data_IF_616535605652
#
_entry.id   IF_616535605652
#
_cell.length_a   1.000
_cell.length_b   1.000
_cell.length_c   1.000
_cell.angle_alpha   90.00
_cell.angle_beta   90.00
_cell.angle_gamma   90.00
#
_symmetry.space_group_name_H-M   'P 1'
#
loop_
_entity.id
_entity.type
_entity.pdbx_description
1 polymer ?
#
# COMPACT_ATOMS: atom_id res chain seq x y z
N UNK A 1 -8.27 -13.24 -27.34
CA UNK A 1 -7.92 -11.84 -26.84
C UNK A 1 -7.29 -11.11 -28.13
N UNK A 2 -8.09 -9.52 -27.93
CA UNK A 2 -7.55 -9.05 -29.31
C UNK A 2 -6.41 -9.04 -29.51
N UNK A 3 -5.40 -9.26 -30.46
CA UNK A 3 -4.39 -8.66 -30.62
C UNK A 3 -4.10 -7.27 -30.58
N UNK A 4 -3.10 -6.81 -30.18
CA UNK A 4 -3.09 -5.29 -30.41
C UNK A 4 -2.09 -5.06 -31.46
N UNK A 5 -2.94 -4.25 -32.73
CA UNK A 5 -1.99 -4.09 -33.49
C UNK A 5 -1.63 -2.66 -34.05
N UNK A 6 -0.87 -1.93 -34.75
CA UNK A 6 -0.82 -0.88 -34.86
C UNK A 6 -2.22 0.22 -35.58
N UNK A 7 -2.79 -0.37 -35.89
CA UNK A 7 -3.63 0.22 -36.88
C UNK A 7 -5.31 0.17 -35.72
N UNK A 8 -5.16 -0.72 -34.32
CA UNK A 8 -6.32 -0.39 -33.37
C UNK A 8 -5.78 -0.13 -32.33
N UNK A 9 -4.32 0.84 -32.24
CA UNK A 9 -3.60 0.99 -30.95
C UNK A 9 -4.62 2.93 -30.65
N UNK A 10 -4.72 3.49 -31.92
CA UNK A 10 -5.49 5.10 -32.03
C UNK A 10 -6.42 4.96 -31.51
N UNK A 11 -7.13 3.93 -32.06
CA UNK A 11 -9.13 3.63 -31.38
C UNK A 11 -8.87 3.33 -29.99
N UNK A 12 -7.95 2.95 -29.56
CA UNK A 12 -7.92 1.82 -27.72
C UNK A 12 -7.26 3.22 -26.82
N UNK A 13 -6.77 4.06 -27.60
CA UNK A 13 -6.21 5.82 -27.27
C UNK A 13 -7.19 6.34 -26.81
N UNK A 14 -8.04 6.51 -27.68
CA UNK A 14 -9.26 7.83 -27.87
C UNK A 14 -9.87 6.95 -26.73
N UNK A 15 -10.87 5.71 -26.88
CA UNK A 15 -11.52 4.91 -25.99
C UNK A 15 -11.07 5.54 -24.65
N UNK A 16 -10.04 4.86 -24.22
CA UNK A 16 -9.50 5.37 -22.93
C UNK A 16 -9.51 7.23 -22.76
N UNK A 17 -9.19 7.91 -23.52
CA UNK A 17 -9.17 9.72 -23.16
C UNK A 17 -11.30 9.48 -22.77
N UNK A 18 -12.23 8.87 -24.10
CA UNK A 18 -13.59 9.02 -23.71
C UNK A 18 -13.74 8.56 -21.95
N UNK A 19 -13.52 7.11 -21.72
CA UNK A 19 -13.50 6.82 -20.60
C UNK A 19 -12.73 7.62 -19.28
N UNK A 20 -11.48 8.24 -19.27
CA UNK A 20 -11.23 9.22 -18.34
C UNK A 20 -12.36 10.30 -18.57
N UNK A 21 -13.42 10.77 -19.28
CA UNK A 21 -13.86 11.99 -19.28
C UNK A 21 -15.16 11.28 -18.68
N UNK A 22 -15.56 9.80 -18.67
CA UNK A 22 -16.82 9.56 -18.36
C UNK A 22 -16.94 9.78 -16.76
N UNK A 23 -18.29 9.90 -16.23
CA UNK A 23 -18.42 9.80 -15.07
C UNK A 23 -17.99 8.59 -13.89
N UNK A 24 -17.61 7.45 -14.94
CA UNK A 24 -16.81 6.16 -13.86
C UNK A 24 -15.49 6.27 -13.73
N UNK A 25 -14.70 6.88 -14.60
CA UNK A 25 -13.30 7.50 -15.02
C UNK A 25 -12.81 8.55 -13.97
N UNK A 26 -13.97 9.48 -14.14
CA UNK A 26 -13.77 10.41 -12.51
C UNK A 26 -14.16 10.00 -11.74
N UNK A 27 -14.56 9.23 -11.18
CA UNK A 27 -14.89 8.62 -10.12
C UNK A 27 -13.97 7.79 -9.32
N UNK A 28 -13.24 7.13 -10.57
CA UNK A 28 -12.11 6.70 -10.06
C UNK A 28 -10.64 7.29 -9.58
N UNK A 29 -10.94 8.17 -10.46
CA UNK A 29 -9.91 8.99 -9.66
C UNK A 29 -10.03 10.18 -8.61
N UNK A 30 -10.98 10.30 -8.27
CA UNK A 30 -11.46 10.79 -6.56
C UNK A 30 -11.22 9.67 -5.87
N UNK A 31 -12.04 8.51 -6.35
CA UNK A 31 -11.61 7.48 -5.07
C UNK A 31 -10.00 6.93 -4.56
N UNK A 32 -8.81 7.36 -5.57
CA UNK A 32 -7.70 7.05 -5.70
C UNK A 32 -6.87 8.42 -4.52
N UNK A 33 -7.81 9.66 -5.31
CA UNK A 33 -7.22 10.86 -4.63
C UNK A 33 -7.41 10.78 -2.93
N UNK A 34 -8.43 10.47 -2.63
CA UNK A 34 -9.50 10.00 -1.60
C UNK A 34 -8.48 9.23 -0.67
N UNK A 35 -8.26 8.09 -1.03
CA UNK A 35 -7.14 7.16 -0.38
C UNK A 35 -5.94 7.51 -0.42
N UNK A 36 -5.38 8.32 -0.94
CA UNK A 36 -3.97 9.23 -0.91
C UNK A 36 -3.87 10.00 0.71
N UNK A 37 -5.56 10.71 0.45
CA UNK A 37 -5.44 11.43 1.51
C UNK A 37 -5.93 10.38 2.99
N UNK A 38 -6.63 9.45 3.04
CA UNK A 38 -6.74 8.87 4.26
C UNK A 38 -5.30 8.20 4.31
N UNK A 39 -4.37 7.50 3.25
CA UNK A 39 -3.49 7.15 3.90
C UNK A 39 -2.53 8.38 4.78
N UNK A 40 -2.00 9.52 4.47
CA UNK A 40 -1.97 10.55 4.83
C UNK A 40 -1.89 11.01 6.15
N UNK A 41 -3.19 10.90 6.40
CA UNK A 41 -4.22 11.16 7.77
C UNK A 41 -4.00 10.03 8.81
N UNK A 42 -3.91 8.48 8.25
CA UNK A 42 -3.93 7.70 9.37
C UNK A 42 -2.25 7.30 9.34
N UNK A 43 -1.58 8.06 8.44
CA UNK A 43 0.20 8.46 8.81
C UNK A 43 0.82 9.07 10.24
N UNK A 44 -0.32 10.20 10.27
CA UNK A 44 -0.06 11.55 11.17
C UNK A 44 -0.57 11.06 12.28
N UNK A 45 -1.76 9.95 12.38
CA UNK A 45 -2.40 9.56 13.36
C UNK A 45 -1.40 8.47 14.19
N UNK A 46 -1.10 7.75 13.31
CA UNK A 46 0.00 6.18 13.27
C UNK A 46 1.71 7.38 14.29
N UNK A 47 2.04 8.28 13.31
CA UNK A 47 3.15 9.17 14.07
C UNK A 47 2.96 8.98 15.48
N UNK A 48 1.66 9.98 16.19
CA UNK A 48 1.22 9.93 17.67
C UNK A 48 0.67 8.74 18.32
N UNK A 49 0.69 7.73 17.70
CA UNK A 49 0.08 6.54 18.67
C UNK A 49 1.75 6.14 19.54
N UNK A 50 1.94 5.28 20.34
CA UNK A 50 2.46 4.52 21.28
C UNK A 50 2.85 3.04 19.83
N UNK A 51 4.09 3.00 19.80
CA UNK A 51 4.52 1.70 18.92
C UNK A 51 4.37 0.17 19.30
N UNK A 52 4.11 0.60 20.74
CA UNK A 52 4.07 -0.84 21.76
C UNK A 52 2.82 -1.95 21.75
N UNK A 53 2.09 -0.51 21.65
CA UNK A 53 0.50 -0.67 21.88
C UNK A 53 -0.14 -1.86 21.18
N UNK A 54 -1.44 -2.33 21.01
CA UNK A 54 -1.97 -3.47 20.79
C UNK A 54 -2.64 -2.47 19.59
N UNK A 55 -3.23 -1.31 19.84
CA UNK A 55 -3.96 -0.49 18.76
C UNK A 55 -2.87 -0.19 17.51
N UNK A 56 -1.67 0.39 18.35
CA UNK A 56 -0.57 0.95 16.59
C UNK A 56 -0.87 -0.57 15.93
N UNK A 57 -0.17 -1.86 16.29
CA UNK A 57 -0.34 -2.51 15.76
C UNK A 57 -1.15 -2.90 14.82
N UNK A 58 -2.64 -3.03 15.37
CA UNK A 58 -3.89 -3.13 14.75
C UNK A 58 -4.18 -1.91 13.55
N UNK A 59 -3.72 -0.75 13.87
CA UNK A 59 -3.98 0.39 12.80
C UNK A 59 -2.93 -0.04 11.59
N UNK A 60 -2.04 -0.60 11.96
CA UNK A 60 -0.63 -0.78 10.86
C UNK A 60 -1.38 -2.09 10.13
N UNK A 61 -1.77 -2.97 10.41
CA UNK A 61 -1.59 -4.28 10.04
C UNK A 61 -3.31 -4.25 9.19
N UNK A 62 -3.99 -3.83 9.83
CA UNK A 62 -5.43 -3.87 9.23
C UNK A 62 -5.94 -2.64 8.42
N UNK A 63 -5.76 -1.34 8.77
CA UNK A 63 -5.23 0.16 8.47
C UNK A 63 -4.25 0.15 6.93
N UNK A 64 -3.49 0.40 7.61
CA UNK A 64 -2.20 0.87 6.46
C UNK A 64 -1.74 0.02 5.88
N UNK A 65 -2.06 -1.26 5.89
CA UNK A 65 -1.93 -2.23 4.53
C UNK A 65 -3.14 -2.29 3.41
N UNK A 66 -3.02 -2.50 2.16
CA UNK A 66 -3.60 -2.76 1.25
C UNK A 66 -5.31 -3.70 1.67
N UNK A 67 -5.90 -3.43 2.64
CA UNK A 67 -6.99 -4.64 2.40
C UNK A 67 -8.09 -4.51 1.54
N UNK A 68 -8.47 -5.45 1.22
CA UNK A 68 -9.86 -5.31 0.87
C UNK A 68 -11.02 -4.71 1.63
N UNK A 69 -12.22 -5.04 1.18
CA UNK A 69 -13.50 -4.97 1.79
C UNK A 69 -14.23 -6.13 3.03
N UNK A 70 -13.44 -6.02 4.04
CA UNK A 70 -13.57 -6.99 5.14
C UNK A 70 -14.00 -6.40 6.34
N UNK A 71 -14.42 -7.44 7.27
CA UNK A 71 -14.83 -6.63 8.62
C UNK A 71 -13.49 -6.82 9.73
N UNK A 72 -12.45 -6.91 9.41
CA UNK A 72 -11.35 -6.73 10.01
C UNK A 72 -10.52 -5.31 9.17
N UNK A 73 -10.96 -4.87 7.88
CA UNK A 73 -10.27 -3.69 7.31
C UNK A 73 -10.79 -2.48 8.43
N UNK A 74 -10.02 -1.92 8.90
CA UNK A 74 -9.91 -0.29 9.39
C UNK A 74 -10.19 0.64 8.01
N UNK A 75 -9.26 0.39 7.21
CA UNK A 75 -9.53 1.12 5.60
C UNK A 75 -9.58 0.43 4.68
N UNK A 76 -10.61 0.38 3.51
CA UNK A 76 -10.07 -0.12 2.29
C UNK A 76 -9.46 0.28 1.33
N UNK A 77 -8.73 -0.61 0.80
CA UNK A 77 -7.64 -0.01 -0.21
C UNK A 77 -8.39 -0.28 -2.12
N UNK A 78 -7.95 0.61 -2.68
CA UNK A 78 -8.68 0.92 -3.95
C UNK A 78 -7.70 -0.77 -4.78
N UNK A 79 -6.53 -0.84 -4.28
CA UNK A 79 -5.67 -1.87 -4.51
C UNK A 79 -5.41 -2.87 -3.45
N UNK A 80 -6.76 -3.49 -3.10
CA UNK A 80 -6.37 -4.44 -1.83
C UNK A 80 -5.46 -5.92 -2.17
N UNK A 81 -4.85 -6.27 -1.49
CA UNK A 81 -3.78 -7.55 -1.37
C UNK A 81 -3.66 -8.45 0.13
N UNK A 82 -4.32 -8.28 1.02
CA UNK A 82 -4.86 -8.72 1.96
C UNK A 82 -6.39 -8.66 2.17
N UNK A 83 -6.99 -9.59 2.16
CA UNK A 83 -8.30 -10.10 2.95
C UNK A 83 -8.69 -9.97 4.90
N UNK A 84 -7.24 -10.90 4.93
CA UNK A 84 -7.02 -10.64 6.19
C UNK A 84 -5.07 -11.21 6.49
N UNK A 85 -4.05 -10.34 6.96
CA UNK A 85 -2.83 -10.88 7.38
C UNK A 85 -2.67 -11.96 8.20
N UNK A 86 -3.52 -12.47 9.43
CA UNK A 86 -3.06 -13.12 9.74
C UNK A 86 -3.16 -14.50 9.80
N UNK A 87 -4.18 -14.84 9.41
CA UNK A 87 -4.58 -16.15 8.75
C UNK A 87 -4.17 -16.46 6.90
N UNK A 88 -3.55 -15.05 6.75
CA UNK A 88 -2.72 -15.41 5.09
C UNK A 88 -1.12 -15.57 6.09
N UNK A 89 -0.34 -15.32 6.60
CA UNK A 89 0.90 -15.75 7.60
C UNK A 89 0.16 -16.99 8.76
N UNK A 90 -0.45 -17.34 8.57
CA UNK A 90 -0.49 -18.70 10.00
C UNK A 90 0.47 -19.71 10.05
N UNK A 91 0.78 -19.88 8.74
CA UNK A 91 1.80 -20.71 8.79
C UNK A 91 3.45 -20.32 9.24
N UNK A 92 3.78 -19.41 9.67
CA UNK A 92 4.41 -18.58 10.60
C UNK A 92 4.38 -18.77 12.12
N UNK A 93 3.48 -18.89 12.66
CA UNK A 93 3.16 -18.90 13.61
C UNK A 93 3.09 -17.59 14.99
N UNK A 94 3.53 -16.46 14.14
CA UNK A 94 3.33 -15.10 15.00
C UNK A 94 2.68 -14.87 16.17
N UNK A 95 3.27 -14.51 17.40
CA UNK A 95 2.89 -14.47 18.19
C UNK A 95 2.78 -12.74 18.71
N UNK A 96 1.79 -12.16 19.68
CA UNK A 96 1.51 -10.66 18.87
C UNK A 96 2.90 -9.69 19.05
N UNK A 97 3.82 -10.34 19.56
CA UNK A 97 5.39 -9.59 20.09
C UNK A 97 5.61 -9.26 18.53
N UNK A 98 5.48 -10.84 18.08
CA UNK A 98 5.95 -10.53 16.29
C UNK A 98 5.23 -9.71 15.42
N UNK A 99 3.61 -10.30 15.88
CA UNK A 99 3.00 -8.72 14.91
C UNK A 99 3.36 -7.35 15.21
N UNK A 100 3.58 -7.01 16.48
CA UNK A 100 4.09 -5.85 16.87
C UNK A 100 5.33 -5.06 15.64
N UNK A 101 6.25 -6.19 15.97
CA UNK A 101 7.67 -6.26 15.27
C UNK A 101 7.50 -5.97 14.39
N UNK A 102 6.36 -6.49 12.90
CA UNK A 102 5.97 -6.43 11.90
C UNK A 102 5.06 -5.27 11.47
N UNK A 103 4.36 -4.65 13.02
CA UNK A 103 3.44 -3.55 11.86
C UNK A 103 4.85 -2.71 12.28
N UNK A 104 5.93 -2.29 13.45
CA UNK A 104 7.15 -1.32 13.31
C UNK A 104 7.92 -1.32 11.95
N UNK A 105 8.14 -2.38 11.38
CA UNK A 105 9.05 -2.92 10.14
C UNK A 105 8.09 -1.86 9.26
N UNK A 106 6.74 -2.30 8.63
CA UNK A 106 6.03 -2.04 7.82
C UNK A 106 5.81 -0.21 8.24
N UNK A 107 5.41 0.43 9.08
CA UNK A 107 5.58 1.93 9.05
C UNK A 107 6.61 2.37 9.46
N UNK A 108 7.87 1.66 9.87
CA UNK A 108 9.03 2.26 9.64
C UNK A 108 9.70 2.54 8.22
N UNK A 109 9.55 1.54 7.39
CA UNK A 109 9.42 1.86 5.55
C UNK A 109 8.58 2.84 5.58
N UNK A 110 7.31 3.23 5.67
CA UNK A 110 6.45 4.24 5.17
C UNK A 110 6.61 5.23 5.57
N UNK A 111 7.30 5.99 6.70
CA UNK A 111 7.64 6.71 7.68
C UNK A 111 8.77 7.79 7.46
N UNK A 112 9.79 6.54 7.45
CA UNK A 112 11.12 6.81 6.34
C UNK A 112 11.01 7.69 5.32
N UNK A 113 9.93 6.94 4.29
CA UNK A 113 9.81 7.10 2.41
C UNK A 113 9.30 8.49 3.10
N UNK A 114 7.91 8.65 3.92
CA UNK A 114 7.49 10.30 3.71
C UNK A 114 8.24 10.84 3.76
N UNK A 115 9.33 11.02 5.18
CA UNK A 115 10.36 11.59 5.81
C UNK A 115 11.37 12.27 4.47
N UNK A 116 11.88 11.00 3.92
CA UNK A 116 12.88 10.85 2.39
C UNK A 116 12.91 10.00 1.14
N UNK A 117 12.39 10.49 0.47
CA UNK A 117 12.15 9.67 -0.75
C UNK A 117 13.56 9.30 -1.21
N UNK A 118 14.70 9.72 -1.23
CA UNK A 118 16.14 9.28 -1.84
C UNK A 118 16.91 8.27 -1.22
N UNK A 119 16.50 7.76 -0.13
CA UNK A 119 16.74 6.15 0.59
C UNK A 119 16.46 5.11 0.39
N UNK A 120 15.19 5.22 -0.66
CA UNK A 120 14.14 4.30 -0.13
C UNK A 120 14.97 3.05 -0.50
N UNK A 121 15.57 2.98 -1.60
CA UNK A 121 16.51 1.35 -1.61
C UNK A 121 16.79 1.25 -0.31
N UNK A 122 17.48 1.72 0.69
CA UNK A 122 17.97 1.54 1.75
C UNK A 122 16.87 1.20 2.63
N UNK A 123 15.88 1.73 2.69
CA UNK A 123 14.69 1.59 3.58
C UNK A 123 13.94 0.58 3.01
N UNK A 124 13.68 -0.07 1.26
CA UNK A 124 13.19 -1.55 1.34
C UNK A 124 14.34 -2.72 1.59
N UNK A 125 16.09 -2.15 1.80
CA UNK A 125 16.51 -3.30 1.82
C UNK A 125 16.60 -3.42 3.66
N UNK A 126 16.70 -2.06 4.85
CA UNK A 126 16.37 -2.43 5.64
C UNK A 126 15.04 -3.33 5.82
N UNK A 127 13.90 -3.30 5.12
CA UNK A 127 12.97 -3.82 5.91
C UNK A 127 12.93 -5.18 5.16
N UNK A 128 13.66 -5.78 4.12
CA UNK A 128 13.99 -6.80 3.83
C UNK A 128 14.69 -7.52 4.31
N UNK A 129 15.84 -7.17 5.16
CA UNK A 129 17.11 -7.73 5.81
C UNK A 129 16.63 -8.64 7.17
N UNK A 130 15.48 -8.54 7.57
CA UNK A 130 14.84 -9.82 8.64
C UNK A 130 14.37 -10.41 7.23
N UNK A 131 14.67 -11.63 7.37
CA UNK A 131 14.01 -12.73 6.71
C UNK A 131 12.59 -13.51 7.07
N UNK A 132 13.12 -13.24 8.55
CA UNK A 132 11.85 -13.87 9.99
C UNK A 132 10.59 -13.45 8.85
N UNK A 133 10.50 -11.85 9.51
CA UNK A 133 9.02 -10.89 9.49
C UNK A 133 9.03 -10.42 7.90
N UNK A 134 9.95 -10.10 6.99
CA UNK A 134 9.53 -9.75 5.98
C UNK A 134 9.08 -10.84 4.73
N UNK A 135 8.96 -12.17 4.63
CA UNK A 135 8.33 -13.08 4.60
C UNK A 135 7.04 -12.54 4.36
N UNK A 136 6.54 -12.94 2.59
CA UNK A 136 5.21 -12.42 2.22
C UNK A 136 4.84 -11.18 2.14
N UNK A 137 5.41 -10.63 2.41
CA UNK A 137 5.66 -8.77 3.14
C UNK A 137 6.81 -7.85 2.06
N UNK A 138 6.44 -7.74 0.90
CA UNK A 138 7.16 -7.48 -0.17
C UNK A 138 6.73 -6.17 -1.00
N UNK A 139 7.81 -6.02 -2.12
CA UNK A 139 6.63 -4.87 -3.03
C UNK A 139 5.30 -5.07 -3.33
N UNK A 140 4.84 -5.72 -3.70
CA UNK A 140 3.52 -5.84 -4.08
C UNK A 140 2.29 -5.86 -3.08
N UNK A 141 2.88 -6.17 -1.49
CA UNK A 141 2.36 -5.59 -0.54
C UNK A 141 2.06 -4.38 0.37
N UNK A 142 3.70 -3.66 -0.07
CA UNK A 142 3.68 -1.95 0.65
C UNK A 142 3.70 -1.42 -0.81
N UNK A 143 3.94 -1.23 -2.33
CA UNK A 143 3.70 -0.42 -3.04
C UNK A 143 2.77 0.66 -3.08
N UNK A 144 1.36 -0.01 -2.40
CA UNK A 144 -0.11 0.99 -2.72
C UNK A 144 0.61 1.88 -1.61
N UNK A 145 1.03 1.46 -0.39
CA UNK A 145 0.92 2.79 0.84
C UNK A 145 2.46 3.57 0.03
N UNK A 146 3.37 3.36 -0.42
CA UNK A 146 4.25 4.03 -0.56
C UNK A 146 3.78 4.92 -2.04
N UNK A 147 2.85 4.71 -2.60
CA UNK A 147 2.15 5.43 -3.96
C UNK A 147 1.16 6.15 -3.55
N UNK A 148 0.72 6.19 -2.19
CA UNK A 148 -0.39 7.05 -1.38
C UNK A 148 0.55 7.77 -0.39
N UNK A 149 1.36 7.46 -0.23
CA UNK A 149 2.25 8.86 0.19
C UNK A 149 3.15 9.86 -0.44
N UNK A 150 3.68 9.40 -1.79
CA UNK A 150 4.18 9.44 -3.02
C UNK A 150 3.98 9.08 -4.28
N UNK A 151 2.97 10.01 -4.93
CA UNK A 151 2.37 9.35 -5.85
C UNK A 151 3.68 9.56 -7.15
N UNK A 152 4.22 9.92 -7.47
CA UNK A 152 5.44 10.15 -8.31
C UNK A 152 6.35 8.43 -8.16
N UNK A 153 5.96 7.64 -7.26
CA UNK A 153 6.22 6.41 -6.85
C UNK A 153 5.52 5.62 -7.70
N UNK A 154 6.18 4.35 -8.56
CA UNK A 154 7.49 4.23 -8.70
C UNK A 154 8.24 5.15 -9.55
N UNK A 155 9.24 6.08 -9.27
CA UNK A 155 10.25 6.68 -9.79
C UNK A 155 10.78 5.97 -11.48
N UNK A 156 10.22 6.45 -12.69
CA UNK A 156 11.11 6.04 -13.41
C UNK A 156 12.06 7.34 -13.43
N UNK A 157 13.42 6.56 -13.41
CA UNK A 157 14.92 7.99 -13.63
C UNK A 157 14.49 8.73 -14.95
N UNK A 158 14.32 9.53 -15.09
CA UNK A 158 13.87 10.31 -16.30
C UNK A 158 15.98 11.33 -16.09
#
# INVERSE_FOLDING_TARGET
MAELTKENVPNIISQFKEWLESPIGQKHFQTIEREKQEVKDLMQKLDAMDKTSTEFTDWVLYGLLPYGKTKYAKRVSTFPVFLNIKPFLKGFNYNDSDWNKIANMIYGLASNFQKSHDKLDQWIKDFTSDKTYSRMIQCGSISPILFCINDSFPRCEQ
#
